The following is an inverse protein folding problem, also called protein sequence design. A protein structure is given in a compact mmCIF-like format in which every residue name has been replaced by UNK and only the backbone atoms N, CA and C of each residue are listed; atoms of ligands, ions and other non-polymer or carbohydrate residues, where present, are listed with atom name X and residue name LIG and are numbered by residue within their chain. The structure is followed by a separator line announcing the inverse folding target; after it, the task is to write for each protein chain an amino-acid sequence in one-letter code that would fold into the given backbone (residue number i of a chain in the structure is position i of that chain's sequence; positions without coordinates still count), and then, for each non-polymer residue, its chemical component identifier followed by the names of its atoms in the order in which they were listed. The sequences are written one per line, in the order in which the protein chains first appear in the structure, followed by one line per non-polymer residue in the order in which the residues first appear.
data_IF_984291418490
#
_entry.id   IF_984291418490
#
_cell.length_a   1.000
_cell.length_b   1.000
_cell.length_c   1.000
_cell.angle_alpha   90.00
_cell.angle_beta   90.00
_cell.angle_gamma   90.00
#
_symmetry.space_group_name_H-M   'P 1'
#
loop_
_entity.id
_entity.type
_entity.pdbx_description
1 polymer ?
#
# COMPACT_ATOMS: atom_id res chain seq x y z
N UNK A 1 3.53 16.10 22.06
CA UNK A 1 2.37 16.82 21.87
C UNK A 1 1.36 15.79 22.91
N UNK A 2 0.18 16.44 23.46
CA UNK A 2 -1.26 16.10 23.78
C UNK A 2 -1.54 15.11 22.55
N UNK A 3 -2.41 14.09 23.00
CA UNK A 3 -3.08 13.42 21.90
C UNK A 3 -4.23 14.16 21.59
N UNK A 4 -4.31 14.19 19.83
CA UNK A 4 -6.05 15.38 19.64
C UNK A 4 -7.08 14.27 19.52
N UNK A 5 -7.92 14.24 19.87
CA UNK A 5 -9.35 13.44 20.33
C UNK A 5 -10.66 14.14 19.57
N UNK A 6 -11.14 13.41 18.27
CA UNK A 6 -12.19 13.89 18.15
C UNK A 6 -12.65 14.40 16.60
N UNK A 7 -13.19 15.58 16.11
CA UNK A 7 -13.19 15.78 14.48
C UNK A 7 -12.38 17.36 14.08
N UNK A 8 -11.75 17.23 13.31
CA UNK A 8 -11.34 18.49 12.99
C UNK A 8 -10.73 18.23 11.49
N UNK A 9 -11.02 19.64 10.99
CA UNK A 9 -10.25 20.06 9.44
C UNK A 9 -8.78 21.00 9.77
N UNK A 10 -8.11 20.60 9.23
CA UNK A 10 -6.93 20.93 9.42
C UNK A 10 -6.44 21.98 8.01
N UNK A 11 -5.95 22.66 8.24
CA UNK A 11 -5.53 23.32 7.15
C UNK A 11 -4.42 23.08 6.30
N UNK A 12 -3.75 23.30 5.16
CA UNK A 12 -2.63 22.75 4.32
C UNK A 12 -1.54 22.74 4.77
N UNK A 13 -0.71 22.35 5.14
CA UNK A 13 0.52 22.44 5.64
C UNK A 13 1.82 22.05 4.69
N UNK A 14 2.99 22.70 4.90
CA UNK A 14 4.12 22.64 4.31
C UNK A 14 5.82 22.58 5.09
N UNK A 15 6.41 21.54 5.39
CA UNK A 15 7.77 21.79 5.82
C UNK A 15 7.96 20.71 6.86
N UNK A 16 8.16 20.51 7.79
CA UNK A 16 8.66 19.26 8.67
C UNK A 16 7.60 19.17 10.20
N UNK A 17 6.52 18.77 10.58
CA UNK A 17 6.21 18.65 11.73
C UNK A 17 6.07 17.14 11.84
N UNK A 18 6.13 17.53 13.21
CA UNK A 18 5.90 15.74 13.99
C UNK A 18 4.83 16.46 15.17
N UNK A 19 3.38 15.14 14.64
CA UNK A 19 2.37 14.98 15.05
C UNK A 19 2.21 14.48 15.64
N UNK A 20 0.83 14.69 17.15
CA UNK A 20 0.40 14.20 17.94
C UNK A 20 -0.22 12.59 17.70
N UNK A 21 -0.36 11.62 18.10
CA UNK A 21 -1.40 10.60 18.04
C UNK A 21 -2.86 11.51 18.02
N UNK A 22 -3.50 10.85 16.79
CA UNK A 22 -5.16 11.33 15.96
C UNK A 22 -5.60 10.41 16.03
N UNK A 23 -6.73 10.63 17.09
CA UNK A 23 -7.96 9.23 17.24
C UNK A 23 -9.02 10.27 17.18
N UNK A 24 -9.68 9.95 15.63
CA UNK A 24 -10.84 10.27 15.32
C UNK A 24 -11.28 10.24 14.00
N UNK A 25 -12.06 11.59 13.56
CA UNK A 25 -11.74 11.98 12.04
C UNK A 25 -11.39 12.97 11.93
N UNK A 26 -10.76 13.29 10.70
CA UNK A 26 -9.92 14.64 10.51
C UNK A 26 -10.03 14.31 8.99
N UNK A 27 -9.94 15.75 8.42
CA UNK A 27 -9.62 15.80 7.04
C UNK A 27 -8.67 16.64 6.81
N UNK A 28 -7.51 16.22 6.38
CA UNK A 28 -6.14 16.85 6.23
C UNK A 28 -5.92 17.34 5.02
N UNK A 29 -6.42 18.28 4.49
CA UNK A 29 -5.83 18.56 3.11
C UNK A 29 -4.59 18.50 2.45
N UNK A 30 -3.90 19.39 1.79
CA UNK A 30 -2.73 19.22 0.99
C UNK A 30 -1.45 19.21 2.35
N UNK A 31 -0.93 18.23 2.35
CA UNK A 31 0.63 18.18 3.45
C UNK A 31 1.90 17.97 2.07
N UNK A 32 2.91 18.55 2.46
CA UNK A 32 3.82 18.92 1.25
C UNK A 32 4.74 18.57 2.48
N UNK A 33 5.91 17.93 2.59
CA UNK A 33 7.44 17.98 3.13
C UNK A 33 7.45 16.89 4.01
N UNK A 34 8.02 16.86 5.14
CA UNK A 34 8.59 16.04 5.98
C UNK A 34 7.71 15.74 7.16
N UNK A 35 6.77 14.68 7.55
CA UNK A 35 6.19 14.18 8.72
C UNK A 35 6.18 12.81 9.46
N UNK A 36 6.48 13.06 11.04
CA UNK A 36 5.72 12.43 11.78
C UNK A 36 4.67 11.84 12.25
N UNK A 37 4.00 10.75 12.15
CA UNK A 37 2.28 11.01 12.29
C UNK A 37 2.47 9.38 13.11
N UNK A 38 2.69 9.14 14.81
CA UNK A 38 3.04 8.35 15.46
C UNK A 38 1.54 7.44 15.21
N UNK A 39 0.85 7.77 15.75
CA UNK A 39 -0.47 6.91 15.52
C UNK A 39 -1.58 7.34 15.07
N UNK A 40 -2.36 7.27 14.26
CA UNK A 40 -3.37 7.70 13.54
C UNK A 40 -4.61 6.55 13.60
N UNK A 41 -5.55 6.63 14.02
CA UNK A 41 -7.05 5.88 14.37
C UNK A 41 -8.31 6.62 14.22
N UNK A 42 -9.16 5.81 13.09
CA UNK A 42 -10.09 6.41 13.03
C UNK A 42 -10.12 6.32 11.34
N UNK A 43 -10.84 8.11 11.15
CA UNK A 43 -11.13 7.98 9.36
C UNK A 43 -10.63 9.36 9.07
N UNK A 44 -9.84 9.25 7.85
CA UNK A 44 -9.13 10.52 7.37
C UNK A 44 -9.43 10.24 6.03
N UNK A 45 -9.58 11.57 5.87
CA UNK A 45 -9.35 11.78 4.64
C UNK A 45 -8.10 13.18 3.96
N UNK A 46 -7.35 12.29 3.30
CA UNK A 46 -5.76 13.47 2.95
C UNK A 46 -5.56 12.79 1.10
N UNK A 47 -6.05 14.04 0.51
CA UNK A 47 -6.41 14.02 -0.97
C UNK A 47 -5.25 14.09 -1.20
N UNK A 48 -3.76 14.80 -0.85
CA UNK A 48 -2.50 15.29 -1.48
C UNK A 48 -1.38 14.61 -0.49
N UNK A 49 -0.86 14.16 -0.40
CA UNK A 49 0.34 13.68 0.43
C UNK A 49 1.46 13.53 -0.32
N UNK A 50 2.32 14.45 -0.36
CA UNK A 50 3.61 14.78 -0.98
C UNK A 50 4.56 14.85 0.03
N UNK A 51 5.64 13.75 -0.26
CA UNK A 51 7.30 13.94 0.24
C UNK A 51 7.94 13.12 1.10
N UNK A 52 8.22 13.08 2.59
CA UNK A 52 8.26 11.66 3.33
C UNK A 52 7.33 11.62 4.11
N UNK A 53 6.96 10.41 4.48
CA UNK A 53 6.25 10.26 6.04
C UNK A 53 6.88 9.17 6.78
N UNK A 54 6.69 9.12 7.93
CA UNK A 54 6.75 8.05 8.87
C UNK A 54 5.63 7.82 9.42
N UNK A 55 4.96 6.63 9.28
CA UNK A 55 3.52 6.94 10.28
C UNK A 55 3.56 5.05 10.81
N UNK A 56 3.50 4.83 11.85
CA UNK A 56 4.10 3.76 12.44
C UNK A 56 3.04 2.55 12.43
N UNK A 57 1.81 3.22 12.97
CA UNK A 57 0.06 2.63 13.45
C UNK A 57 -0.44 3.74 12.24
N UNK A 58 -0.93 2.97 11.60
CA UNK A 58 -2.39 3.43 11.07
C UNK A 58 -3.85 2.31 10.72
N UNK A 59 -4.70 2.53 11.79
CA UNK A 59 -5.97 1.89 12.18
C UNK A 59 -7.12 2.78 11.50
N UNK A 60 -7.81 2.09 10.99
CA UNK A 60 -9.24 2.52 10.65
C UNK A 60 -9.98 2.51 8.89
N UNK A 61 -9.68 3.60 8.61
CA UNK A 61 -10.54 4.24 7.41
C UNK A 61 -9.96 5.20 7.04
N UNK A 62 -9.17 4.89 5.39
CA UNK A 62 -8.23 6.42 5.20
C UNK A 62 -8.57 6.31 3.76
N UNK A 63 -8.75 7.90 3.10
CA UNK A 63 -8.99 7.80 1.85
C UNK A 63 -7.62 9.01 1.49
N UNK A 64 -7.02 8.41 0.53
CA UNK A 64 -5.67 8.76 -0.07
C UNK A 64 -5.52 8.90 -1.29
N UNK A 65 -6.19 9.63 -2.07
CA UNK A 65 -6.25 9.57 -3.80
C UNK A 65 -4.92 10.19 -4.44
N UNK A 66 -3.93 11.03 -3.72
CA UNK A 66 -2.56 11.20 -4.17
C UNK A 66 -1.44 11.24 -3.29
N UNK A 67 -0.49 10.17 -3.29
CA UNK A 67 0.35 10.12 -2.89
C UNK A 67 1.84 9.17 -3.39
N UNK A 68 2.45 10.89 -3.06
CA UNK A 68 4.13 11.10 -3.96
C UNK A 68 4.74 11.61 -3.24
N UNK A 69 6.24 10.00 -3.08
CA UNK A 69 7.45 10.45 -2.44
C UNK A 69 7.61 8.64 -1.58
N UNK A 70 8.17 9.26 -0.25
CA UNK A 70 8.73 8.24 0.50
C UNK A 70 7.82 8.32 1.38
N UNK A 71 7.27 6.62 1.47
CA UNK A 71 6.87 6.45 2.95
C UNK A 71 7.35 5.03 3.92
N UNK A 72 7.11 5.08 5.30
CA UNK A 72 7.59 4.38 6.04
C UNK A 72 5.88 4.08 6.61
N UNK A 73 5.49 2.71 6.39
CA UNK A 73 3.95 2.57 7.56
C UNK A 73 4.13 1.07 7.47
N UNK A 74 4.80 0.76 8.97
CA UNK A 74 5.19 -0.46 9.30
C UNK A 74 3.78 -1.78 9.53
N UNK A 75 2.40 -0.82 10.07
CA UNK A 75 1.22 -1.36 10.65
C UNK A 75 0.03 -0.77 10.17
N UNK A 76 -0.45 -1.35 9.03
CA UNK A 76 -1.91 -0.66 8.33
C UNK A 76 -2.96 -2.04 8.69
N UNK A 77 -3.98 -1.39 9.42
CA UNK A 77 -4.94 -2.21 9.39
C UNK A 77 -6.43 -1.42 9.07
N UNK A 78 -7.10 -2.01 8.31
CA UNK A 78 -8.46 -1.52 7.91
C UNK A 78 -8.99 -1.62 6.52
N UNK A 79 -9.21 -0.35 5.99
CA UNK A 79 -9.68 -0.27 5.06
C UNK A 79 -8.82 1.38 4.68
N UNK A 80 -8.57 0.93 2.80
CA UNK A 80 -7.77 2.18 2.38
C UNK A 80 -8.00 2.30 0.58
N UNK A 81 -8.10 3.27 0.16
CA UNK A 81 -8.62 4.31 -0.93
C UNK A 81 -7.62 4.93 -1.34
N UNK A 82 -6.45 4.66 -1.92
CA UNK A 82 -5.30 4.89 -2.53
C UNK A 82 -4.81 4.69 -4.35
N UNK A 83 -5.55 5.46 -4.58
CA UNK A 83 -5.96 5.52 -6.00
C UNK A 83 -4.50 5.78 -7.00
N UNK A 84 -3.90 6.43 -6.75
CA UNK A 84 -2.75 7.11 -7.36
C UNK A 84 -1.19 6.75 -6.16
N UNK A 85 -0.63 6.06 -6.06
CA UNK A 85 0.75 6.06 -5.22
C UNK A 85 2.04 5.94 -6.38
N UNK A 86 2.77 7.01 -6.46
CA UNK A 86 3.98 6.86 -6.78
C UNK A 86 5.50 7.02 -6.03
N UNK A 87 5.91 6.26 -5.88
CA UNK A 87 7.79 6.75 -4.85
C UNK A 87 8.06 5.00 -4.51
N UNK A 88 8.10 5.52 -3.10
CA UNK A 88 8.89 4.46 -2.54
C UNK A 88 8.09 4.24 -1.34
N UNK A 89 7.48 2.89 -0.97
CA UNK A 89 7.00 2.67 0.24
C UNK A 89 7.37 1.73 0.93
N UNK A 90 7.48 1.47 2.03
CA UNK A 90 7.95 0.17 2.71
C UNK A 90 6.60 -0.05 4.19
N UNK A 91 5.97 -1.30 3.72
CA UNK A 91 5.10 -1.34 4.37
C UNK A 91 4.68 -3.10 4.86
N UNK A 92 5.46 -3.18 5.92
CA UNK A 92 5.82 -4.89 6.27
C UNK A 92 4.87 -5.81 6.91
N UNK A 93 3.47 -4.81 7.50
CA UNK A 93 2.03 -5.75 7.88
C UNK A 93 0.62 -4.68 7.14
N UNK A 94 0.28 -5.21 6.47
CA UNK A 94 -0.67 -5.09 5.91
C UNK A 94 -2.29 -5.74 6.00
N UNK A 95 -3.39 -5.05 6.81
CA UNK A 95 -4.50 -6.19 7.43
C UNK A 95 -5.56 -5.45 6.67
N UNK A 96 -6.58 -6.13 6.02
CA UNK A 96 -7.95 -5.29 5.65
C UNK A 96 -8.35 -5.51 4.28
N UNK A 97 -8.77 -4.47 3.96
CA UNK A 97 -9.09 -3.86 2.37
C UNK A 97 -8.56 -3.12 2.02
N UNK A 98 -7.64 -3.18 0.43
CA UNK A 98 -7.21 -2.06 -0.14
C UNK A 98 -7.23 -2.25 -1.84
N UNK A 99 -8.16 -0.70 -2.15
CA UNK A 99 -8.35 -0.62 -3.32
C UNK A 99 -6.69 0.63 -3.82
N UNK A 100 -5.96 0.20 -4.75
CA UNK A 100 -5.20 0.65 -4.78
C UNK A 100 -4.51 0.64 -6.48
N UNK A 101 -5.42 1.19 -7.57
CA UNK A 101 -5.65 0.64 -8.88
C UNK A 101 -4.21 1.53 -9.79
N UNK A 102 -3.40 2.05 -9.43
CA UNK A 102 -1.91 2.60 -9.72
C UNK A 102 -0.90 2.88 -8.88
N UNK A 103 -0.08 1.57 -8.71
CA UNK A 103 1.55 1.94 -8.07
C UNK A 103 2.13 1.85 -9.01
N UNK A 104 3.33 2.95 -8.80
CA UNK A 104 4.68 2.88 -9.71
C UNK A 104 5.50 3.63 -8.64
N UNK A 105 6.43 2.65 -9.03
CA UNK A 105 7.89 2.50 -7.90
C UNK A 105 8.59 1.44 -7.73
N UNK A 106 8.65 1.61 -6.41
CA UNK A 106 9.24 0.38 -5.09
C UNK A 106 8.29 0.28 -3.89
N UNK A 107 8.17 -1.09 -3.80
CA UNK A 107 7.23 -1.24 -2.33
C UNK A 107 7.92 -2.49 -1.97
N UNK A 108 8.04 -2.34 -0.29
CA UNK A 108 8.37 -3.62 0.51
C UNK A 108 7.28 -3.90 0.69
N UNK A 109 6.62 -4.89 0.83
CA UNK A 109 5.19 -5.69 1.72
C UNK A 109 5.30 -6.71 1.95
N UNK A 110 5.87 -6.78 3.39
CA UNK A 110 5.98 -8.33 3.29
C UNK A 110 5.00 -8.94 4.37
N UNK A 111 4.02 -8.78 4.79
CA UNK A 111 2.81 -9.29 5.29
C UNK A 111 2.01 -8.80 4.63
N UNK A 112 0.51 -9.25 3.59
CA UNK A 112 -0.87 -8.35 3.51
C UNK A 112 -1.71 -9.52 3.48
N UNK A 113 -2.43 -9.70 4.33
CA UNK A 113 -3.58 -10.50 4.59
C UNK A 113 -5.29 -9.89 4.23
N UNK A 114 -5.90 -9.85 3.32
CA UNK A 114 -6.88 -9.39 3.27
C UNK A 114 -7.63 -9.62 1.78
N UNK A 115 -8.13 -8.50 1.07
CA UNK A 115 -8.51 -7.99 0.58
C UNK A 115 -8.15 -7.20 -0.84
N UNK A 116 -7.13 -7.48 -1.82
CA UNK A 116 -6.67 -6.37 -2.27
C UNK A 116 -7.62 -6.25 -3.85
N UNK A 117 -7.56 -4.93 -4.26
CA UNK A 117 -7.64 -4.21 -6.30
C UNK A 117 -6.63 -3.86 -6.41
N UNK A 118 -5.42 -4.44 -7.56
CA UNK A 118 -4.40 -4.08 -7.89
C UNK A 118 -4.08 -3.99 -9.39
N UNK A 119 -4.93 -2.87 -10.28
CA UNK A 119 -5.41 -3.47 -11.43
C UNK A 119 -3.57 -3.11 -12.30
N UNK A 120 -3.19 -1.73 -11.90
CA UNK A 120 -2.18 -1.20 -12.82
C UNK A 120 -0.37 -0.89 -11.55
N UNK A 121 -0.02 -2.62 -11.62
CA UNK A 121 1.14 -2.57 -11.34
C UNK A 121 2.76 -2.08 -12.12
N UNK A 122 3.21 -0.66 -11.63
CA UNK A 122 4.68 -0.77 -12.53
C UNK A 122 5.65 -0.43 -11.46
N UNK A 123 6.79 -1.41 -11.77
CA UNK A 123 8.02 -1.16 -10.97
C UNK A 123 8.78 -2.45 -10.09
N UNK A 124 9.19 -2.29 -8.82
CA UNK A 124 9.78 -3.39 -8.32
C UNK A 124 8.98 -3.42 -6.91
N UNK A 125 8.39 -4.65 -6.77
CA UNK A 125 7.71 -5.94 -5.78
C UNK A 125 8.57 -6.47 -5.04
N UNK A 126 8.50 -6.18 -3.52
CA UNK A 126 8.45 -7.65 -3.09
C UNK A 126 7.67 -7.68 -1.75
N UNK A 127 7.02 -8.76 -2.05
CA UNK A 127 5.48 -9.32 -1.64
C UNK A 127 5.71 -11.13 -1.36
N UNK A 128 6.55 -11.53 -0.12
CA UNK A 128 6.66 -12.93 0.69
C UNK A 128 5.54 -13.68 0.90
N UNK A 129 4.46 -13.18 1.48
CA UNK A 129 3.25 -13.77 2.10
C UNK A 129 2.17 -12.96 1.72
N UNK A 130 2.04 -13.70 0.87
CA UNK A 130 0.23 -12.85 0.40
C UNK A 130 -0.71 -13.90 1.08
N UNK A 131 -1.87 -13.17 1.96
CA UNK A 131 -2.96 -14.19 2.16
C UNK A 131 -4.70 -13.91 1.76
N UNK A 132 -5.09 -14.09 1.18
CA UNK A 132 -6.19 -13.58 0.77
C UNK A 132 -6.89 -13.54 -0.93
N UNK A 133 -7.41 -12.23 -1.15
CA UNK A 133 -7.66 -12.20 -2.53
C UNK A 133 -7.05 -11.17 -2.92
N UNK A 134 -6.78 -11.22 -4.17
CA UNK A 134 -5.50 -10.02 -5.03
C UNK A 134 -6.15 -10.51 -6.42
N UNK A 135 -6.70 -8.95 -6.80
CA UNK A 135 -6.80 -8.97 -8.40
C UNK A 135 -6.02 -7.89 -9.11
N UNK A 136 -4.86 -8.60 -9.83
CA UNK A 136 -3.96 -8.25 -10.43
C UNK A 136 -3.43 -8.24 -12.00
N UNK A 137 -4.58 -7.32 -12.64
CA UNK A 137 -4.75 -7.89 -13.90
C UNK A 137 -3.70 -7.29 -14.91
N UNK A 138 -2.66 -6.21 -14.88
CA UNK A 138 -1.69 -5.55 -15.42
C UNK A 138 -0.48 -5.78 -14.35
N UNK A 139 0.47 -6.38 -14.24
CA UNK A 139 1.96 -6.57 -13.45
C UNK A 139 3.18 -6.36 -14.29
N UNK A 140 3.66 -5.21 -14.53
CA UNK A 140 4.91 -4.39 -15.16
C UNK A 140 6.35 -4.00 -14.47
N UNK A 141 7.55 -5.42 -14.61
CA UNK A 141 8.58 -5.24 -14.03
C UNK A 141 9.06 -5.89 -13.04
N UNK A 142 9.47 -5.82 -11.70
CA UNK A 142 10.13 -7.35 -11.24
C UNK A 142 9.35 -7.28 -10.06
N UNK A 143 9.03 -8.86 -9.52
CA UNK A 143 8.07 -9.26 -8.81
C UNK A 143 8.89 -10.41 -7.99
N UNK A 144 8.94 -10.28 -6.14
CA UNK A 144 9.48 -11.26 -5.52
C UNK A 144 8.32 -12.16 -4.75
N UNK A 145 7.55 -12.95 -5.47
CA UNK A 145 6.38 -13.46 -4.92
C UNK A 145 6.36 -15.15 -4.33
N UNK A 146 7.07 -15.31 -3.21
CA UNK A 146 7.38 -16.59 -3.03
C UNK A 146 6.07 -17.61 -2.30
N UNK A 147 5.34 -17.07 -1.20
CA UNK A 147 4.39 -17.60 -0.73
C UNK A 147 2.88 -16.93 -1.26
N UNK A 148 2.07 -17.56 -1.87
CA UNK A 148 0.89 -16.72 -2.53
C UNK A 148 -0.37 -17.81 -2.29
N UNK A 149 -0.66 -18.14 -0.77
CA UNK A 149 -1.60 -19.07 0.15
C UNK A 149 -3.07 -17.89 -0.57
N UNK A 150 -3.75 -18.09 -1.25
CA UNK A 150 -5.47 -17.84 -1.68
C UNK A 150 -5.92 -18.05 -3.12
N UNK A 151 -6.50 -16.60 -3.11
CA UNK A 151 -7.12 -16.66 -4.69
C UNK A 151 -6.36 -15.40 -5.38
N UNK A 152 -6.32 -15.80 -6.86
CA UNK A 152 -4.98 -14.24 -7.30
C UNK A 152 -5.82 -14.56 -8.72
N UNK A 153 -6.13 -13.12 -9.23
CA UNK A 153 -6.09 -12.82 -10.84
C UNK A 153 -4.65 -12.30 -11.48
N UNK A 154 -4.50 -12.44 -11.95
CA UNK A 154 -2.95 -11.81 -12.62
C UNK A 154 -2.88 -12.43 -14.77
N UNK A 155 -3.82 -11.74 -15.33
CA UNK A 155 -3.74 -11.74 -16.28
C UNK A 155 -3.34 -11.52 -17.40
N UNK A 156 -1.98 -10.19 -16.79
CA UNK A 156 -1.13 -9.99 -17.89
C UNK A 156 0.15 -9.79 -16.73
N UNK A 157 1.42 -10.51 -17.26
CA UNK A 157 3.13 -10.62 -16.65
C UNK A 157 3.73 -10.18 -17.24
N UNK A 158 4.45 -8.87 -17.25
CA UNK A 158 5.61 -8.08 -18.23
C UNK A 158 6.67 -8.15 -17.04
N UNK A 159 7.91 -8.98 -17.60
CA UNK A 159 8.74 -8.19 -16.79
C UNK A 159 9.84 -9.74 -16.35
N UNK A 160 9.95 -9.67 -14.98
CA UNK A 160 10.86 -10.97 -14.40
C UNK A 160 9.69 -11.19 -12.70
N UNK A 161 9.67 -12.53 -12.62
CA UNK A 161 8.95 -12.60 -11.34
C UNK A 161 9.71 -14.30 -10.70
N UNK A 162 9.61 -13.92 -9.64
CA UNK A 162 10.26 -15.40 -8.71
C UNK A 162 8.75 -15.81 -8.13
N UNK A 163 8.45 -16.92 -8.04
CA UNK A 163 7.28 -17.10 -7.59
C UNK A 163 7.27 -19.28 -7.50
N UNK A 164 8.26 -19.26 -6.44
CA UNK A 164 7.92 -20.94 -6.27
C UNK A 164 7.05 -21.69 -5.39
N UNK A 165 6.16 -20.69 -4.50
CA UNK A 165 5.51 -21.34 -3.72
C UNK A 165 4.13 -21.30 -4.27
N UNK A 166 2.86 -21.78 -5.04
CA UNK A 166 1.81 -21.48 -4.97
C UNK A 166 0.85 -22.07 -4.49
N UNK A 167 0.33 -21.82 -3.34
CA UNK A 167 -0.66 -22.63 -2.85
C UNK A 167 -2.61 -21.95 -2.73
N UNK A 168 -3.25 -22.26 -4.01
CA UNK A 168 -4.00 -21.76 -3.98
C UNK A 168 -5.23 -21.71 -5.61
N UNK A 169 -5.68 -21.07 -6.02
CA UNK A 169 -6.57 -20.66 -7.16
C UNK A 169 -6.40 -19.45 -7.93
N UNK A 170 -5.61 -19.69 -9.04
CA UNK A 170 -4.54 -18.75 -9.92
C UNK A 170 -5.38 -18.68 -11.49
N UNK A 171 -5.68 -17.44 -11.67
CA UNK A 171 -5.91 -17.39 -13.27
C UNK A 171 -4.45 -16.72 -13.71
N UNK A 172 -3.99 -17.60 -14.82
CA UNK A 172 -2.28 -16.96 -14.89
C UNK A 172 -2.09 -16.81 -16.78
N UNK A 173 -1.97 -16.20 -17.75
CA UNK A 173 -1.63 -16.18 -18.86
C UNK A 173 -1.14 -17.31 -19.38
N UNK A 174 -0.75 -17.22 -20.30
CA UNK A 174 0.49 -17.94 -21.45
C UNK A 174 1.53 -16.75 -21.47
N UNK A 175 2.43 -16.65 -20.52
CA UNK A 175 3.61 -16.31 -20.05
C UNK A 175 4.65 -15.49 -21.00
N UNK A 176 4.70 -14.04 -21.26
CA UNK A 176 5.94 -13.83 -21.91
C UNK A 176 6.92 -12.92 -20.94
N UNK A 177 8.10 -14.08 -20.90
CA UNK A 177 9.17 -13.59 -19.83
C UNK A 177 9.80 -14.49 -18.87
N UNK A 178 10.61 -14.25 -18.25
CA UNK A 178 11.55 -15.17 -17.55
C UNK A 178 10.96 -15.78 -16.29
N UNK A 179 10.27 -16.94 -15.89
CA UNK A 179 9.90 -17.67 -15.02
C UNK A 179 11.07 -18.47 -14.36
N UNK A 180 11.06 -18.29 -12.74
CA UNK A 180 11.64 -19.68 -12.32
C UNK A 180 10.31 -19.85 -11.85
N UNK A 181 9.76 -21.45 -11.96
CA UNK A 181 9.35 -22.53 -11.39
C UNK A 181 9.21 -23.34 -10.81
N UNK A 182 9.17 -23.80 -9.15
CA UNK A 182 9.24 -25.18 -8.89
C UNK A 182 8.92 -26.19 -9.90
N UNK A 183 9.41 -27.49 -9.94
CA UNK A 183 9.09 -28.83 -10.88
C UNK A 183 7.76 -29.69 -9.97
#
# INVERSE_FOLDING_TARGET
MPDLRGKYDMPDLCGKYDMPDLHGKYDLPDLHGKYDMPDLCGKYDMPDLRGKYDMPDLCGKYDMPDLHGKYDLPDLHGKYDMPDLCGKYDMPDLRGKYDMPDLCGKYDMLDLHGEYDLPDLHGKYDMPDLRGKYDMPDLHGKYDLPDLPGKYDMPDLRGKYDMPDLHGKYDLPDLPGKYDMPD
#
